data_IF_695420949583
#
_entry.id   IF_695420949583
#
_cell.length_a   1.000
_cell.length_b   1.000
_cell.length_c   1.000
_cell.angle_alpha   90.00
_cell.angle_beta   90.00
_cell.angle_gamma   90.00
#
_symmetry.space_group_name_H-M   'P 1'
#
loop_
_entity.id
_entity.type
_entity.pdbx_description
1 polymer ?
#
# COMPACT_ATOMS: atom_id res chain seq x y z
N UNK A 1 8.74 -1.18 -10.09
CA UNK A 1 7.50 -1.76 -10.59
C UNK A 1 7.64 -3.09 -9.76
N UNK A 2 6.58 -3.72 -9.71
CA UNK A 2 6.78 -4.74 -8.85
C UNK A 2 5.58 -5.74 -9.31
N UNK A 3 6.05 -6.92 -9.78
CA UNK A 3 5.30 -8.04 -9.69
C UNK A 3 4.70 -9.04 -9.12
N UNK A 4 3.62 -9.26 -8.57
CA UNK A 4 3.48 -10.23 -7.92
C UNK A 4 1.84 -10.79 -8.47
N UNK A 5 2.45 -12.33 -7.72
CA UNK A 5 0.93 -13.59 -8.91
C UNK A 5 0.01 -13.52 -8.33
N UNK A 6 -1.54 -13.51 -8.69
CA UNK A 6 -2.61 -13.71 -7.90
C UNK A 6 -2.68 -14.65 -7.17
N UNK A 7 -3.02 -15.05 -5.89
CA UNK A 7 -2.98 -15.22 -4.13
C UNK A 7 -1.62 -15.75 -3.59
N UNK A 8 -0.42 -14.61 -4.16
CA UNK A 8 0.61 -14.03 -3.42
C UNK A 8 0.59 -12.83 -2.29
N UNK A 9 1.43 -13.24 -1.52
CA UNK A 9 0.96 -12.17 -0.71
C UNK A 9 2.57 -10.91 -1.47
N UNK A 10 1.47 -10.04 -1.50
CA UNK A 10 2.41 -8.79 -1.11
C UNK A 10 2.59 -7.95 -0.35
N UNK A 11 4.26 -7.87 -0.06
CA UNK A 11 4.96 -7.37 0.91
C UNK A 11 5.43 -5.90 0.60
N UNK A 12 4.76 -4.93 1.61
CA UNK A 12 5.23 -3.38 1.19
C UNK A 12 5.91 -3.33 2.01
N UNK A 13 7.28 -3.67 2.30
CA UNK A 13 7.91 -3.34 3.48
C UNK A 13 9.06 -2.25 3.19
N UNK A 14 7.64 -1.03 3.14
CA UNK A 14 8.46 0.27 2.47
C UNK A 14 8.24 1.34 3.14
N UNK A 15 7.77 0.73 4.31
CA UNK A 15 6.30 2.08 5.64
C UNK A 15 8.26 2.97 5.95
N UNK A 16 8.51 3.56 5.52
CA UNK A 16 9.89 4.53 6.09
C UNK A 16 9.13 5.35 7.31
N UNK A 17 10.48 5.46 8.02
CA UNK A 17 10.09 6.20 9.54
C UNK A 17 9.17 7.58 9.42
N UNK A 18 9.15 8.07 8.36
CA UNK A 18 8.42 9.35 8.12
C UNK A 18 6.85 9.61 7.54
N UNK A 19 6.66 7.98 6.85
CA UNK A 19 5.54 7.54 6.25
C UNK A 19 4.52 7.17 6.96
N UNK A 20 3.53 8.10 6.56
CA UNK A 20 1.82 8.93 6.99
C UNK A 20 1.09 8.20 6.66
N UNK A 21 1.11 7.87 5.35
CA UNK A 21 -0.52 7.70 4.63
C UNK A 21 -0.08 6.62 3.48
N UNK A 22 -0.71 5.70 3.02
CA UNK A 22 -0.71 5.24 1.48
C UNK A 22 -1.87 5.04 0.92
N UNK A 23 -1.97 5.82 -0.68
CA UNK A 23 -3.21 5.82 -1.02
C UNK A 23 -3.00 5.13 -2.61
N UNK A 24 -4.04 4.06 -3.01
CA UNK A 24 -4.14 3.38 -4.02
C UNK A 24 -4.95 3.83 -5.63
N UNK A 25 -4.26 3.61 -6.60
CA UNK A 25 -5.24 4.30 -7.44
C UNK A 25 -5.08 3.06 -8.92
N UNK A 26 -6.18 2.34 -8.87
CA UNK A 26 -6.61 0.97 -9.93
C UNK A 26 -6.93 1.60 -11.27
N UNK A 27 -7.09 2.95 -11.59
CA UNK A 27 -7.84 3.35 -12.78
C UNK A 27 -8.46 4.26 -12.78
N UNK A 28 -8.44 5.43 -11.54
CA UNK A 28 -9.40 6.40 -10.89
C UNK A 28 -9.12 7.18 -9.88
N UNK A 29 -9.94 7.41 -9.31
CA UNK A 29 -9.42 8.31 -7.58
C UNK A 29 -8.17 7.73 -7.24
N UNK A 30 -7.45 8.19 -6.30
CA UNK A 30 -6.47 7.60 -5.35
C UNK A 30 -7.26 7.40 -3.63
N UNK A 31 -7.12 6.34 -3.46
CA UNK A 31 -8.05 6.03 -2.17
C UNK A 31 -6.98 5.81 -1.15
N UNK A 32 -7.16 6.31 0.14
CA UNK A 32 -6.39 5.80 1.28
C UNK A 32 -6.37 4.59 1.79
N UNK A 33 -5.51 3.63 1.40
CA UNK A 33 -5.13 2.27 2.06
C UNK A 33 -4.35 1.96 3.03
N UNK A 34 -3.58 3.45 4.00
CA UNK A 34 -2.99 2.91 4.92
C UNK A 34 -3.08 4.52 5.71
N UNK A 35 -2.59 4.73 6.85
CA UNK A 35 -2.84 5.76 7.96
C UNK A 35 -2.04 5.30 8.82
N UNK A 36 -0.58 5.51 9.20
CA UNK A 36 -0.20 5.55 10.79
C UNK A 36 -1.32 5.75 11.65
N UNK A 37 -1.07 4.91 12.74
CA UNK A 37 -1.68 5.03 13.82
C UNK A 37 -3.21 5.04 13.76
N UNK A 38 -3.42 4.46 12.55
CA UNK A 38 -5.09 4.33 12.23
C UNK A 38 -4.88 2.81 11.93
N UNK A 39 -6.27 2.39 12.09
CA UNK A 39 -6.96 0.97 11.25
C UNK A 39 -7.37 1.57 10.58
N UNK A 40 -6.99 1.39 9.00
CA UNK A 40 -7.51 2.09 7.42
C UNK A 40 -6.98 0.39 6.85
N UNK A 41 -8.72 -0.16 6.64
CA UNK A 41 -9.08 -1.24 6.03
C UNK A 41 -8.57 -2.25 5.13
N UNK A 42 -8.13 -3.07 4.75
CA UNK A 42 -9.49 -4.22 4.96
C UNK A 42 -8.77 -5.96 5.35
N UNK A 43 -9.67 -6.85 5.60
CA UNK A 43 -9.50 -8.07 6.20
C UNK A 43 -8.41 -8.75 5.57
N UNK A 44 -8.00 -8.03 4.78
CA UNK A 44 -6.64 -8.67 3.54
C UNK A 44 -5.25 -8.25 4.03
N UNK A 45 -4.84 -7.34 5.04
CA UNK A 45 -3.82 -6.61 4.97
C UNK A 45 -3.84 -7.00 6.86
N UNK A 46 -2.03 -7.28 6.91
CA UNK A 46 -1.49 -7.40 8.43
C UNK A 46 -0.78 -6.18 8.49
N UNK A 47 -0.98 -5.69 9.82
CA UNK A 47 0.22 -5.15 10.49
C UNK A 47 1.08 -5.77 10.78
N UNK A 48 2.40 -5.94 10.30
CA UNK A 48 3.32 -7.08 11.23
C UNK A 48 4.77 -6.45 10.78
N UNK A 49 5.37 -6.28 12.44
CA UNK A 49 6.90 -5.78 12.52
C UNK A 49 7.18 -4.18 11.62
N UNK A 50 5.83 -3.36 11.90
CA UNK A 50 6.02 -1.82 10.73
C UNK A 50 5.60 -2.13 9.12
N UNK A 51 5.55 -3.34 8.83
CA UNK A 51 5.05 -3.56 7.03
C UNK A 51 4.29 -4.04 7.06
N UNK A 52 3.42 -3.23 5.70
CA UNK A 52 2.32 -3.52 5.13
C UNK A 52 1.94 -5.07 4.62
N UNK A 53 1.26 -5.13 4.39
CA UNK A 53 1.30 -7.08 3.72
C UNK A 53 0.24 -7.12 3.31
N UNK A 54 -0.38 -7.07 2.23
CA UNK A 54 -1.57 -7.47 1.07
C UNK A 54 -1.58 -9.22 1.37
N UNK A 55 -2.39 -9.79 2.05
CA UNK A 55 -2.16 -11.32 2.46
C UNK A 55 -2.84 -12.68 1.20
N UNK A 56 -3.21 -11.58 0.21
CA UNK A 56 -3.72 -12.41 -0.90
C UNK A 56 -4.07 -11.22 -2.36
N UNK A 57 -2.81 -11.08 -2.97
CA UNK A 57 -3.11 -10.39 -3.77
C UNK A 57 -4.33 -10.68 -4.96
N UNK A 58 -4.93 -9.75 -5.64
CA UNK A 58 -5.66 -9.75 -6.63
C UNK A 58 -5.71 -9.18 -7.68
N UNK A 59 -6.15 -9.31 -8.28
CA UNK A 59 -5.94 -9.02 -9.47
C UNK A 59 -6.64 -7.37 -10.20
N UNK A 60 -7.59 -6.91 -8.88
CA UNK A 60 -8.18 -5.66 -9.06
C UNK A 60 -7.48 -4.83 -7.85
N UNK A 61 -6.28 -5.33 -7.52
CA UNK A 61 -5.40 -5.12 -6.22
C UNK A 61 -4.06 -4.12 -7.26
N UNK A 62 -3.84 -4.41 -8.63
CA UNK A 62 -3.02 -3.97 -9.69
C UNK A 62 -3.32 -2.48 -9.67
N UNK A 63 -2.50 -1.78 -10.02
CA UNK A 63 -2.28 -0.17 -9.95
C UNK A 63 -1.21 0.58 -9.28
N UNK A 64 -1.39 1.62 -9.17
CA UNK A 64 0.14 2.78 -8.57
C UNK A 64 -0.06 3.26 -7.27
N UNK A 65 0.66 2.49 -6.23
CA UNK A 65 0.65 3.19 -4.92
C UNK A 65 1.68 4.82 -4.87
N UNK A 66 1.29 5.31 -4.00
CA UNK A 66 2.16 5.71 -3.17
C UNK A 66 2.00 6.18 -1.74
N UNK A 67 3.21 6.53 -1.23
CA UNK A 67 3.62 6.66 0.22
C UNK A 67 3.75 8.23 0.25
N UNK A 68 2.80 8.46 1.38
CA UNK A 68 2.72 9.88 1.59
C UNK A 68 3.75 10.32 3.14
N UNK A 69 4.75 11.29 3.53
CA UNK A 69 4.69 11.89 4.92
C UNK A 69 2.99 12.77 5.15
N UNK A 70 3.54 12.93 6.23
CA UNK A 70 2.03 13.63 7.11
C UNK A 70 1.60 15.67 6.37
N UNK A 71 2.55 15.81 5.72
CA UNK A 71 2.77 17.02 4.99
C UNK A 71 2.01 16.48 3.87
N UNK A 72 2.00 15.50 3.30
CA UNK A 72 1.16 15.00 1.42
C UNK A 72 2.36 15.10 0.77
N UNK A 73 4.13 15.18 1.10
CA UNK A 73 5.03 14.63 0.07
C UNK A 73 4.34 13.54 -0.02
N UNK A 74 4.93 13.30 -1.47
CA UNK A 74 5.41 11.79 -2.19
C UNK A 74 6.27 11.67 -1.60
N UNK A 75 6.66 10.21 -0.74
CA UNK A 75 8.13 9.59 -0.36
C UNK A 75 8.17 8.44 -1.62
N UNK A 76 7.04 8.22 -1.87
CA UNK A 76 7.46 6.77 -3.09
C UNK A 76 6.36 6.57 -3.54
N UNK A 77 6.27 6.35 -4.66
CA UNK A 77 5.66 5.94 -6.05
C UNK A 77 6.00 4.31 -6.40
N UNK A 78 4.89 3.79 -6.65
CA UNK A 78 5.31 2.00 -7.30
C UNK A 78 4.01 1.80 -7.69
N UNK A 79 4.29 1.58 -9.10
CA UNK A 79 3.58 0.23 -10.01
C UNK A 79 3.79 -1.52 -9.78
N UNK A 80 1.93 -1.88 -9.14
CA UNK A 80 2.09 -3.06 -9.56
C UNK A 80 1.22 -3.75 -9.96
N UNK A 81 1.58 -4.71 -11.02
CA UNK A 81 0.75 -5.24 -11.98
C UNK A 81 1.43 -6.87 -12.19
#
# INVERSE_FOLDING_TARGET
>A
RISVKTGEELKMDVLLPNADKVEANSGGEWRKVWKRGHRVWSDLMIHKDGNQIIKEFKANDTGKYRVMDFEGNILITVTVT
#
